data_IF_329590187254
#
_entry.id   IF_329590187254
#
_cell.length_a   1.000
_cell.length_b   1.000
_cell.length_c   1.000
_cell.angle_alpha   90.00
_cell.angle_beta   90.00
_cell.angle_gamma   90.00
#
_symmetry.space_group_name_H-M   'P 1'
#
loop_
_entity.id
_entity.type
_entity.pdbx_description
1 polymer ?
#
# COMPACT_ATOMS: atom_id res chain seq x y z
N UNK A 1 19.16 -36.60 -19.96
CA UNK A 1 17.65 -37.03 -19.37
C UNK A 1 17.06 -35.43 -19.09
N UNK A 2 15.83 -35.13 -19.45
CA UNK A 2 15.68 -34.04 -19.60
C UNK A 2 14.67 -33.64 -18.13
N UNK A 3 15.59 -32.07 -17.33
CA UNK A 3 15.06 -31.39 -16.45
C UNK A 3 13.76 -31.38 -16.88
N UNK A 4 12.79 -32.18 -15.46
CA UNK A 4 11.68 -31.36 -15.18
C UNK A 4 11.27 -30.12 -14.96
N UNK A 5 11.26 -29.21 -15.65
CA UNK A 5 10.99 -27.97 -15.32
C UNK A 5 9.13 -28.02 -14.71
N UNK A 6 9.07 -27.87 -13.53
CA UNK A 6 7.92 -28.30 -12.60
C UNK A 6 7.34 -26.83 -12.96
N UNK A 7 6.63 -26.90 -13.73
CA UNK A 7 5.54 -25.48 -14.15
C UNK A 7 5.28 -25.16 -12.77
N UNK A 8 5.19 -23.87 -12.09
CA UNK A 8 4.56 -23.50 -11.17
C UNK A 8 3.09 -23.12 -11.19
N UNK A 9 2.72 -23.86 -11.07
CA UNK A 9 0.81 -23.94 -10.71
C UNK A 9 0.90 -22.71 -10.20
N UNK A 10 0.07 -21.53 -10.62
CA UNK A 10 -0.46 -20.48 -9.77
C UNK A 10 -1.25 -20.72 -8.78
N UNK A 11 -1.70 -19.61 -7.94
CA UNK A 11 -2.24 -20.46 -7.12
C UNK A 11 -3.42 -20.62 -6.95
N UNK A 12 -3.99 -21.59 -6.21
CA UNK A 12 -5.59 -21.99 -6.40
C UNK A 12 -6.27 -21.00 -6.02
N UNK A 13 -7.61 -21.36 -6.36
CA UNK A 13 -8.53 -20.78 -5.94
C UNK A 13 -9.42 -21.40 -4.51
N UNK A 14 -9.50 -20.38 -4.34
CA UNK A 14 -10.14 -20.43 -2.67
C UNK A 14 -11.52 -20.13 -2.55
N UNK A 15 -12.27 -21.33 -1.52
CA UNK A 15 -13.37 -21.32 -1.45
C UNK A 15 -14.13 -20.10 -0.58
N UNK A 16 -14.62 -20.10 -0.83
CA UNK A 16 -15.16 -18.62 0.36
C UNK A 16 -16.19 -20.06 1.49
N UNK A 17 -15.98 -20.04 2.71
CA UNK A 17 -15.84 -20.47 3.95
C UNK A 17 -17.55 -19.87 4.38
N UNK A 18 -18.39 -20.89 4.73
CA UNK A 18 -19.66 -20.39 5.80
C UNK A 18 -18.96 -19.25 6.32
N UNK A 19 -20.05 -18.03 6.37
CA UNK A 19 -20.31 -16.69 7.68
C UNK A 19 -20.70 -17.26 8.70
N UNK A 20 -19.68 -16.69 9.48
CA UNK A 20 -20.29 -16.99 11.05
C UNK A 20 -21.05 -15.25 11.56
N UNK A 21 -21.90 -15.68 12.17
CA UNK A 21 -22.31 -14.01 13.17
C UNK A 21 -21.63 -13.79 13.49
N UNK A 22 -21.55 -12.28 13.84
CA UNK A 22 -20.11 -11.55 14.19
C UNK A 22 -20.41 -11.89 15.62
N UNK A 23 -21.56 -11.70 16.47
CA UNK A 23 -21.56 -12.09 17.66
C UNK A 23 -21.04 -13.61 18.41
N UNK A 24 -20.71 -14.29 17.11
CA UNK A 24 -19.85 -15.98 17.41
C UNK A 24 -18.26 -15.52 17.23
N UNK A 25 -18.18 -14.34 17.03
CA UNK A 25 -16.74 -14.45 16.92
C UNK A 25 -15.97 -14.13 17.88
N UNK A 26 -16.32 -14.57 19.51
CA UNK A 26 -15.50 -14.47 20.55
C UNK A 26 -14.16 -15.00 20.55
N UNK A 27 -13.00 -15.26 21.21
CA UNK A 27 -12.36 -15.59 20.81
C UNK A 27 -11.18 -15.73 19.73
N UNK A 28 -11.59 -15.42 18.61
CA UNK A 28 -10.51 -14.74 17.52
C UNK A 28 -10.20 -13.87 17.38
N UNK A 29 -8.69 -13.83 17.52
CA UNK A 29 -7.79 -12.77 17.21
C UNK A 29 -7.05 -12.51 15.33
N UNK A 30 -7.77 -10.99 15.18
CA UNK A 30 -6.95 -10.74 13.84
C UNK A 30 -5.46 -10.01 14.13
N UNK A 31 -4.56 -10.41 13.40
CA UNK A 31 -3.43 -9.89 13.41
C UNK A 31 -3.37 -8.94 11.91
N UNK A 32 -3.29 -7.92 12.12
CA UNK A 32 -3.28 -6.79 11.49
C UNK A 32 -2.16 -6.05 11.08
N UNK A 33 -1.07 -6.05 9.77
CA UNK A 33 -0.26 -4.99 9.34
C UNK A 33 -0.96 -3.93 9.30
N UNK A 34 -0.17 -2.80 9.77
CA UNK A 34 -0.07 -1.05 10.14
C UNK A 34 1.13 -0.78 9.52
N UNK A 35 1.03 0.69 8.49
CA UNK A 35 1.96 1.04 8.43
C UNK A 35 2.23 2.81 8.66
N UNK A 36 3.01 3.23 9.34
CA UNK A 36 3.22 4.12 10.16
C UNK A 36 1.87 4.71 11.17
N UNK A 37 1.19 3.75 11.83
CA UNK A 37 0.33 3.76 12.25
C UNK A 37 -1.20 4.17 11.66
N UNK A 38 -1.25 4.23 10.33
CA UNK A 38 -2.12 4.42 9.30
C UNK A 38 -3.24 4.33 9.63
N UNK A 39 -3.64 2.60 9.40
CA UNK A 39 -4.81 1.68 10.09
C UNK A 39 -5.20 2.42 10.86
N UNK A 40 -4.43 1.94 11.87
CA UNK A 40 -4.61 1.93 13.62
C UNK A 40 -5.49 2.86 14.15
N UNK A 41 -4.36 3.95 13.90
CA UNK A 41 -4.98 5.53 14.43
C UNK A 41 -6.30 5.68 13.68
N UNK A 42 -6.58 5.68 12.27
CA UNK A 42 -7.71 6.23 11.94
C UNK A 42 -9.29 4.98 12.09
N UNK A 43 -9.10 3.75 12.42
CA UNK A 43 -10.03 2.78 13.59
C UNK A 43 -10.64 3.18 14.47
N UNK A 44 -9.11 3.67 15.66
CA UNK A 44 -9.19 4.29 16.91
C UNK A 44 -9.84 5.61 17.22
N UNK A 45 -9.61 6.01 16.06
CA UNK A 45 -9.98 7.86 16.10
C UNK A 45 -11.54 7.81 15.73
N UNK A 46 -11.87 6.94 14.69
CA UNK A 46 -13.29 6.83 14.30
C UNK A 46 -14.58 6.34 15.26
N UNK A 47 -13.38 5.46 16.62
CA UNK A 47 -14.63 4.98 17.30
C UNK A 47 -14.78 3.24 17.03
N UNK A 48 -14.53 2.95 15.42
CA UNK A 48 -15.16 1.49 15.40
C UNK A 48 -14.46 0.39 15.58
N UNK A 49 -13.54 0.44 16.21
CA UNK A 49 -12.79 -0.79 16.78
C UNK A 49 -13.72 -0.43 18.86
N UNK A 50 -14.65 -0.08 19.19
CA UNK A 50 -15.61 -0.28 19.77
C UNK A 50 -16.58 -1.21 19.59
N UNK A 51 -16.68 -2.21 20.90
CA UNK A 51 -17.82 -3.52 21.04
C UNK A 51 -17.42 -4.32 20.21
N UNK A 52 -16.20 -5.00 19.98
CA UNK A 52 -15.86 -5.87 19.08
C UNK A 52 -15.68 -6.87 20.12
N UNK A 53 -16.55 -8.54 19.26
CA UNK A 53 -16.60 -9.60 19.76
C UNK A 53 -15.50 -10.23 19.85
N UNK A 54 -14.35 -9.75 18.85
CA UNK A 54 -12.99 -10.17 18.76
C UNK A 54 -11.92 -9.54 19.03
N UNK A 55 -10.61 -9.86 18.69
CA UNK A 55 -9.43 -8.66 19.32
C UNK A 55 -9.15 -8.56 17.90
N UNK A 56 -8.59 -7.22 17.84
CA UNK A 56 -7.45 -7.14 16.63
C UNK A 56 -6.68 -6.81 17.63
N UNK A 57 -5.45 -6.97 16.79
CA UNK A 57 -3.62 -6.76 17.31
C UNK A 57 -2.98 -6.04 16.08
N UNK A 58 -2.39 -5.03 16.41
CA UNK A 58 -1.39 -4.36 15.20
C UNK A 58 -0.11 -4.64 15.20
N UNK A 59 0.54 -4.67 14.07
CA UNK A 59 1.85 -4.77 14.23
C UNK A 59 2.15 -3.85 12.74
N UNK A 60 3.04 -2.61 13.39
CA UNK A 60 3.75 -1.88 12.63
C UNK A 60 4.59 -1.87 11.82
N UNK A 61 4.71 -1.87 10.13
CA UNK A 61 5.30 -1.53 9.03
C UNK A 61 6.33 -0.86 9.09
N UNK A 62 7.52 -0.50 8.58
CA UNK A 62 7.84 0.72 7.83
C UNK A 62 7.53 0.67 6.52
N UNK A 63 6.87 -0.19 5.62
CA UNK A 63 6.43 -0.04 4.22
C UNK A 63 5.76 -0.85 4.13
N UNK A 64 5.31 -0.86 2.84
CA UNK A 64 4.36 -2.23 2.74
C UNK A 64 4.64 -3.64 2.52
N UNK A 65 6.05 -3.32 1.60
CA UNK A 65 6.86 -4.80 1.10
C UNK A 65 7.03 -5.81 1.81
N UNK A 66 7.79 -5.39 3.85
CA UNK A 66 7.61 -6.65 4.75
C UNK A 66 6.04 -6.85 5.46
N UNK A 67 4.87 -6.20 4.65
CA UNK A 67 3.75 -6.84 5.42
C UNK A 67 3.16 -7.66 4.24
N UNK A 68 3.30 -7.92 3.13
CA UNK A 68 3.21 -8.96 2.49
C UNK A 68 4.23 -10.22 2.78
N UNK A 69 5.63 -9.96 3.06
CA UNK A 69 6.27 -11.33 3.87
C UNK A 69 5.39 -11.65 4.94
N UNK A 70 5.26 -10.52 5.92
CA UNK A 70 4.62 -11.07 7.23
C UNK A 70 3.12 -11.53 7.12
N UNK A 71 2.42 -11.71 5.96
CA UNK A 71 1.13 -12.57 5.46
C UNK A 71 1.44 -13.36 4.95
N UNK A 72 2.75 -13.55 4.17
CA UNK A 72 3.14 -14.68 3.68
C UNK A 72 3.60 -16.20 4.17
N UNK A 73 4.48 -15.46 6.02
CA UNK A 73 4.75 -16.01 6.87
C UNK A 73 3.51 -16.64 7.84
N UNK A 74 2.09 -16.09 7.43
CA UNK A 74 1.10 -16.14 8.54
C UNK A 74 1.41 -15.68 9.31
N UNK A 75 2.16 -14.50 9.55
CA UNK A 75 2.40 -13.53 11.29
C UNK A 75 1.21 -12.75 11.47
N UNK A 76 0.39 -12.10 9.99
CA UNK A 76 -0.66 -11.24 10.29
C UNK A 76 -1.40 -12.01 9.21
N UNK A 77 -2.48 -11.59 9.32
CA UNK A 77 -3.72 -12.18 8.75
C UNK A 77 -4.46 -11.00 7.84
N UNK A 78 -4.44 -9.91 7.92
CA UNK A 78 -4.53 -8.62 6.95
C UNK A 78 -3.30 -7.40 6.81
N UNK A 79 -3.29 -6.48 6.24
CA UNK A 79 -2.87 -5.62 5.67
C UNK A 79 -3.41 -4.63 4.58
N UNK A 80 -3.31 -3.24 4.83
CA UNK A 80 -3.34 -2.54 3.52
C UNK A 80 -2.13 -1.54 3.11
N UNK A 81 -1.93 -1.66 1.70
CA UNK A 81 -0.44 -1.33 1.12
C UNK A 81 -0.78 -0.69 -0.04
N UNK A 82 0.27 0.00 -0.52
CA UNK A 82 0.26 0.52 -2.28
C UNK A 82 -0.37 -0.75 -3.10
N UNK A 83 -0.11 0.20 -4.08
CA UNK A 83 -0.52 -1.21 -5.04
C UNK A 83 0.98 -1.83 -5.75
N UNK A 84 2.11 -1.65 -5.60
CA UNK A 84 3.35 -2.30 -6.16
C UNK A 84 3.30 -3.48 -5.26
N UNK A 85 3.60 -3.54 -3.75
CA UNK A 85 3.84 -4.88 -2.86
C UNK A 85 2.70 -5.63 -3.29
N UNK A 86 1.78 -6.24 -3.35
CA UNK A 86 1.15 -7.16 -4.07
C UNK A 86 1.47 -7.96 -5.13
N UNK A 87 1.91 -7.25 -6.12
CA UNK A 87 2.72 -7.06 -7.56
C UNK A 87 3.88 -8.35 -7.12
N UNK A 88 4.79 -7.68 -5.81
CA UNK A 88 5.73 -8.22 -5.83
C UNK A 88 5.76 -9.72 -4.89
N UNK A 89 4.83 -9.81 -4.41
CA UNK A 89 4.04 -10.91 -3.52
C UNK A 89 3.75 -11.99 -4.42
N UNK A 90 2.73 -11.44 -5.70
CA UNK A 90 2.40 -12.49 -6.53
C UNK A 90 3.57 -12.61 -7.44
N UNK A 91 5.11 -11.91 -8.23
CA UNK A 91 5.91 -12.64 -8.48
C UNK A 91 6.61 -13.56 -7.39
N UNK A 92 6.62 -13.61 -6.20
CA UNK A 92 6.99 -14.08 -5.21
C UNK A 92 6.40 -15.17 -5.35
N UNK A 93 5.15 -15.65 -5.59
CA UNK A 93 4.29 -16.65 -5.31
C UNK A 93 3.64 -16.74 -4.04
N UNK A 94 3.36 -15.94 -3.25
CA UNK A 94 2.90 -15.79 -2.07
C UNK A 94 1.78 -16.18 -1.67
N UNK A 95 1.46 -16.75 -0.13
CA UNK A 95 0.34 -17.33 0.19
C UNK A 95 -0.55 -16.07 0.46
N UNK A 96 -1.05 -14.75 -0.29
CA UNK A 96 -2.16 -13.93 -0.06
C UNK A 96 -2.55 -13.68 -1.26
N UNK A 97 -4.06 -13.13 -1.02
CA UNK A 97 -4.40 -12.36 -1.90
C UNK A 97 -5.12 -11.22 -1.62
N UNK A 98 -5.11 -10.21 -2.67
CA UNK A 98 -5.65 -9.17 -2.75
C UNK A 98 -7.81 -9.12 -2.38
N UNK A 99 -8.13 -8.50 -1.77
CA UNK A 99 -9.45 -8.96 -1.08
C UNK A 99 -10.11 -7.58 -1.21
N UNK A 100 -9.82 -6.12 -1.44
CA UNK A 100 -10.16 -5.20 -1.21
C UNK A 100 -9.14 -3.92 -1.98
N UNK A 101 -10.03 -2.59 -2.21
CA UNK A 101 -9.07 -2.25 -3.17
C UNK A 101 -9.98 -0.13 -2.84
N UNK A 102 -8.71 0.70 -2.99
CA UNK A 102 -9.37 2.19 -2.20
C UNK A 102 -8.54 2.71 -3.49
N UNK A 103 -9.07 4.08 -4.00
CA UNK A 103 -8.41 5.11 -4.32
C UNK A 103 -7.83 5.98 -3.35
N UNK A 104 -6.46 5.90 -3.05
CA UNK A 104 -6.02 6.60 -2.46
C UNK A 104 -5.67 8.36 -2.66
N UNK A 105 -5.74 8.74 -4.13
CA UNK A 105 -5.61 9.48 -4.43
C UNK A 105 -4.06 9.70 -4.81
N UNK A 106 -3.54 9.67 -5.82
CA UNK A 106 -2.15 9.80 -6.64
C UNK A 106 -0.96 10.51 -5.71
N UNK A 107 -1.83 12.03 -5.28
CA UNK A 107 -1.32 13.69 -5.14
C UNK A 107 -0.14 13.42 -3.76
N UNK A 108 -0.31 12.12 -3.21
CA UNK A 108 0.54 12.55 -1.72
C UNK A 108 1.99 11.39 -2.18
N UNK A 109 1.97 10.63 -3.45
CA UNK A 109 3.11 10.30 -3.64
C UNK A 109 4.25 11.17 -4.90
N UNK A 110 5.17 11.48 -4.55
CA UNK A 110 5.53 12.39 -5.45
C UNK A 110 7.80 12.20 -5.70
N UNK A 111 7.73 12.55 -6.71
CA UNK A 111 9.64 12.61 -7.17
C UNK A 111 10.16 13.97 -6.29
N UNK A 112 10.49 13.90 -5.36
CA UNK A 112 10.85 15.21 -4.76
C UNK A 112 12.70 15.56 -5.20
N UNK A 113 13.02 16.58 -5.58
CA UNK A 113 14.27 17.42 -5.51
C UNK A 113 14.50 18.31 -4.63
N UNK A 114 15.64 18.71 -4.61
CA UNK A 114 15.86 19.70 -3.78
C UNK A 114 15.66 21.53 -4.63
N UNK A 115 15.12 22.05 -3.60
CA UNK A 115 14.59 23.85 -4.44
C UNK A 115 15.64 23.82 -5.39
N UNK A 116 16.98 23.88 -5.14
CA UNK A 116 18.31 24.62 -6.14
C UNK A 116 18.65 23.49 -6.59
N UNK A 117 17.88 22.22 -6.50
CA UNK A 117 18.74 21.47 -7.39
C UNK A 117 18.25 21.69 -9.60
N UNK A 118 19.72 21.33 -10.36
CA UNK A 118 19.40 21.73 -11.65
C UNK A 118 18.26 20.92 -12.37
N UNK A 119 17.82 19.88 -11.56
CA UNK A 119 16.79 18.75 -11.98
C UNK A 119 15.60 19.52 -12.14
N UNK A 120 15.23 19.72 -13.43
CA UNK A 120 13.51 19.95 -13.49
C UNK A 120 12.39 19.39 -14.05
N UNK A 121 13.09 18.56 -14.90
CA UNK A 121 12.34 17.54 -15.45
C UNK A 121 12.75 15.85 -15.19
N UNK A 122 11.99 15.06 -15.88
CA UNK A 122 12.06 13.46 -15.30
C UNK A 122 13.41 12.97 -15.69
N UNK A 123 13.89 13.46 -17.46
CA UNK A 123 14.70 13.57 -18.17
C UNK A 123 15.67 13.51 -17.78
N UNK A 124 16.02 14.38 -16.54
CA UNK A 124 17.09 15.30 -15.85
C UNK A 124 17.72 14.41 -14.47
N UNK A 125 16.88 12.94 -14.64
CA UNK A 125 17.45 12.35 -13.47
C UNK A 125 18.29 11.03 -14.34
N UNK A 126 18.78 11.16 -15.41
CA UNK A 126 19.51 10.43 -16.37
C UNK A 126 20.99 10.47 -15.60
N UNK A 127 21.29 9.68 -15.20
CA UNK A 127 22.83 9.25 -14.50
C UNK A 127 22.62 9.69 -13.07
N UNK A 128 21.42 10.02 -12.38
CA UNK A 128 21.57 10.48 -11.19
C UNK A 128 21.53 9.29 -10.17
N UNK A 129 21.85 9.59 -8.85
CA UNK A 129 21.10 8.94 -7.63
C UNK A 129 19.57 9.20 -6.98
N UNK A 130 18.77 8.58 -7.34
CA UNK A 130 17.53 8.31 -6.59
C UNK A 130 17.14 7.26 -5.71
N UNK A 131 16.67 7.88 -4.56
CA UNK A 131 16.39 7.33 -3.03
C UNK A 131 14.98 6.51 -3.04
N UNK A 132 14.67 5.48 -3.01
CA UNK A 132 13.21 4.56 -2.80
C UNK A 132 13.13 3.34 -2.29
N UNK A 133 11.97 2.94 -1.72
CA UNK A 133 12.15 2.09 -1.30
C UNK A 133 11.78 0.71 -1.67
N UNK A 134 12.54 -0.51 -2.26
CA UNK A 134 12.14 -1.43 -3.33
C UNK A 134 10.93 -1.82 -2.93
N UNK A 135 10.19 -1.94 -4.47
CA UNK A 135 8.76 -2.55 -4.27
C UNK A 135 7.77 -1.93 -3.70
N UNK A 136 8.27 -0.62 -3.44
CA UNK A 136 6.64 0.30 -3.04
C UNK A 136 6.56 0.79 -4.27
N UNK A 137 5.19 1.35 -3.63
CA UNK A 137 4.57 1.91 -4.95
C UNK A 137 5.63 3.53 -5.10
N UNK A 138 5.96 4.16 -5.07
CA UNK A 138 7.28 4.70 -4.67
C UNK A 138 7.98 3.78 -6.16
N UNK A 139 8.32 3.07 -5.67
CA UNK A 139 8.97 1.96 -6.66
C UNK A 139 8.58 2.09 -8.33
N UNK A 140 7.07 2.13 -8.38
CA UNK A 140 6.55 2.22 -9.28
C UNK A 140 6.35 3.54 -9.90
N UNK A 141 6.07 4.40 -9.27
CA UNK A 141 6.01 5.60 -9.86
C UNK A 141 7.30 6.18 -10.44
N UNK A 142 8.74 5.73 -9.88
CA UNK A 142 9.87 5.82 -10.36
C UNK A 142 9.88 5.35 -11.86
N UNK A 143 9.53 3.96 -11.89
CA UNK A 143 9.63 3.49 -12.86
C UNK A 143 8.57 3.46 -14.44
N UNK A 144 7.74 4.09 -13.97
CA UNK A 144 6.66 4.82 -14.67
C UNK A 144 6.74 5.99 -15.73
N UNK A 145 7.74 6.62 -14.52
CA UNK A 145 8.10 8.22 -15.43
C UNK A 145 9.81 8.22 -15.65
N UNK A 146 10.18 7.07 -15.68
CA UNK A 146 11.24 6.83 -16.34
C UNK A 146 11.04 6.27 -17.95
N UNK A 147 10.14 5.40 -17.92
CA UNK A 147 9.24 4.49 -19.39
C UNK A 147 8.50 5.91 -19.74
N UNK A 148 7.72 6.56 -19.74
CA UNK A 148 7.33 7.49 -20.47
C UNK A 148 8.06 8.32 -20.70
N UNK A 149 9.14 8.81 -20.20
CA UNK A 149 10.29 9.72 -20.87
C UNK A 149 11.61 8.98 -21.79
N UNK A 150 10.98 7.59 -21.56
CA UNK A 150 12.42 6.74 -22.33
C UNK A 150 13.43 5.88 -21.77
N UNK A 151 13.90 6.36 -20.31
CA UNK A 151 14.69 6.35 -19.68
C UNK A 151 14.35 4.65 -19.34
N UNK A 152 15.33 3.94 -18.86
CA UNK A 152 15.29 2.86 -18.53
C UNK A 152 16.31 2.93 -16.90
N UNK A 153 15.97 1.50 -16.07
CA UNK A 153 16.24 1.80 -15.05
C UNK A 153 18.02 2.09 -14.52
N UNK A 154 18.53 1.47 -15.87
CA UNK A 154 20.02 1.20 -15.49
C UNK A 154 20.88 3.01 -16.26
N UNK A 155 19.70 3.40 -16.83
CA UNK A 155 20.50 5.15 -16.91
C UNK A 155 20.41 6.30 -15.85
N UNK A 156 19.84 5.40 -14.49
CA UNK A 156 19.23 5.92 -13.39
C UNK A 156 20.65 4.84 -12.30
N UNK A 157 20.64 6.12 -11.35
CA UNK A 157 20.93 5.01 -9.91
C UNK A 157 20.25 5.17 -8.83
N UNK A 158 19.11 3.70 -8.86
CA UNK A 158 18.77 3.76 -7.90
C UNK A 158 19.17 3.34 -6.12
N UNK A 159 18.59 3.71 -5.23
CA UNK A 159 19.45 3.54 -4.19
C UNK A 159 18.46 3.33 -3.47
N UNK A 160 18.21 1.85 -2.49
CA UNK A 160 17.21 0.99 -2.06
C UNK A 160 17.43 1.27 -0.58
N UNK A 161 16.35 2.40 0.12
CA UNK A 161 16.27 2.50 1.44
C UNK A 161 15.03 2.35 2.09
N UNK A 162 14.62 2.42 3.29
CA UNK A 162 13.65 2.27 4.08
C UNK A 162 13.13 4.01 4.08
N UNK A 163 11.94 4.33 4.19
CA UNK A 163 11.15 5.82 4.23
C UNK A 163 12.27 6.95 5.22
N UNK A 164 12.53 6.21 6.33
CA UNK A 164 13.36 7.16 7.57
C UNK A 164 14.65 7.45 7.54
N UNK A 165 15.12 6.04 7.06
CA UNK A 165 16.49 6.32 6.61
C UNK A 165 16.77 7.25 4.87
N UNK A 166 15.83 7.09 4.05
CA UNK A 166 16.15 7.97 3.02
C UNK A 166 15.82 9.23 3.13
N UNK A 167 14.68 9.55 4.18
CA UNK A 167 15.11 11.18 4.89
C UNK A 167 15.61 11.40 5.61
N UNK A 168 16.61 10.79 6.14
CA UNK A 168 18.15 11.53 6.63
C UNK A 168 19.00 11.33 5.80
N UNK A 169 19.07 10.28 5.10
CA UNK A 169 19.94 10.60 3.78
C UNK A 169 20.16 11.74 2.86
N UNK A 170 18.71 12.29 2.78
CA UNK A 170 18.33 12.93 1.42
C UNK A 170 18.24 14.59 2.16
N UNK A 171 18.28 14.75 3.72
CA UNK A 171 18.39 15.29 4.33
C UNK A 171 19.81 16.24 4.28
N UNK A 172 20.51 14.78 4.52
CA UNK A 172 21.92 15.45 4.28
C UNK A 172 22.90 15.56 3.01
N UNK A 173 21.90 16.17 2.88
CA UNK A 173 22.42 15.80 0.73
C UNK A 173 22.83 14.63 -0.01
N UNK A 174 22.66 13.27 0.58
CA UNK A 174 22.34 12.57 -0.03
C UNK A 174 21.34 11.62 -1.78
N UNK A 175 22.01 11.47 -2.16
CA UNK A 175 21.00 11.36 -3.72
C UNK A 175 20.72 12.54 -4.44
N UNK A 176 20.31 12.59 -5.59
CA UNK A 176 20.03 13.39 -6.43
C UNK A 176 18.40 13.73 -6.02
N UNK A 177 17.62 12.60 -6.33
CA UNK A 177 16.36 12.40 -5.80
C UNK A 177 15.76 11.55 -4.96
N UNK A 178 14.01 11.73 -4.53
CA UNK A 178 13.88 10.78 -3.14
C UNK A 178 12.31 10.82 -3.91
N UNK A 179 11.88 9.71 -4.12
CA UNK A 179 10.81 9.03 -4.28
C UNK A 179 9.93 8.36 -3.41
N UNK A 180 8.76 9.37 -2.95
CA UNK A 180 8.38 8.93 -1.35
C UNK A 180 6.96 9.14 -1.48
N UNK A 181 6.11 8.80 -0.14
CA UNK A 181 4.51 8.81 0.23
C UNK A 181 4.53 9.67 1.15
N UNK A 182 3.05 9.87 1.51
CA UNK A 182 2.52 10.53 3.09
C UNK A 182 2.77 9.47 3.87
N UNK A 183 2.87 9.67 5.03
CA UNK A 183 3.08 11.49 5.64
C UNK A 183 4.94 12.19 5.47
N UNK A 184 5.01 11.09 4.73
CA UNK A 184 7.09 11.45 4.34
C UNK A 184 7.19 13.03 3.30
N UNK A 185 6.23 12.77 2.09
CA UNK A 185 6.33 14.16 1.15
C UNK A 185 5.82 15.29 1.87
N UNK A 186 4.85 15.24 3.03
CA UNK A 186 4.57 16.58 3.58
C UNK A 186 5.74 16.77 4.73
N UNK A 187 5.78 16.15 5.28
CA UNK A 187 6.97 16.62 6.12
C UNK A 187 8.19 17.04 4.90
N UNK A 188 8.58 16.57 4.49
CA UNK A 188 9.95 17.08 3.66
C UNK A 188 10.04 18.11 2.75
N UNK A 189 8.33 18.07 2.20
CA UNK A 189 7.90 19.61 1.37
C UNK A 189 8.10 20.83 3.05
N UNK A 190 7.57 20.29 4.17
CA UNK A 190 7.59 21.59 5.14
C UNK A 190 8.42 21.34 6.08
N UNK A 191 9.65 20.53 6.63
CA UNK A 191 10.85 21.11 6.64
C UNK A 191 12.15 20.79 6.09
N UNK A 192 12.36 20.25 4.78
CA UNK A 192 13.27 20.67 3.91
C UNK A 192 12.88 21.22 2.84
N UNK A 193 13.48 22.15 2.24
CA UNK A 193 13.65 22.81 0.51
C UNK A 193 13.80 22.02 -0.07
N UNK A 194 12.41 21.59 -0.73
CA UNK A 194 12.46 20.50 -1.93
C UNK A 194 11.05 21.04 -2.86
N UNK A 195 11.09 20.51 -3.74
CA UNK A 195 10.21 20.62 -4.42
C UNK A 195 9.81 19.41 -5.55
N UNK A 196 8.75 18.87 -5.91
CA UNK A 196 8.15 17.77 -6.63
C UNK A 196 8.45 18.25 -8.36
N UNK A 197 9.02 16.94 -8.96
CA UNK A 197 8.94 17.07 -10.53
C UNK A 197 8.53 16.00 -11.65
N UNK A 198 7.54 15.13 -10.07
CA UNK A 198 6.69 14.44 -10.96
C UNK A 198 5.63 13.89 -9.52
N UNK A 199 4.51 13.24 -9.86
CA UNK A 199 3.80 12.68 -8.92
C UNK A 199 3.14 11.10 -9.07
N UNK A 200 2.51 10.24 -8.62
CA UNK A 200 2.14 9.36 -9.13
C UNK A 200 0.93 9.15 -10.07
N UNK A 201 0.88 8.40 -11.10
CA UNK A 201 -0.33 8.55 -11.91
C UNK A 201 -1.60 7.69 -11.66
N UNK A 202 -1.49 6.85 -10.37
CA UNK A 202 -2.56 6.28 -9.60
C UNK A 202 -2.39 6.52 -7.95
N UNK A 203 -3.07 6.11 -7.08
CA UNK A 203 -3.37 5.92 -5.91
C UNK A 203 -3.73 5.18 -4.81
N UNK A 204 -3.65 3.53 -5.79
CA UNK A 204 -4.43 2.45 -5.38
C UNK A 204 -3.90 1.88 -4.65
N UNK A 205 -4.57 1.52 -3.57
CA UNK A 205 -4.32 1.31 -2.04
C UNK A 205 -5.00 -0.35 -1.94
N UNK A 206 -4.03 -1.31 -1.79
CA UNK A 206 -4.58 -2.88 -1.72
C UNK A 206 -5.10 -3.30 -0.38
N UNK A 207 -5.81 -4.02 0.27
CA UNK A 207 -5.93 -4.64 1.31
C UNK A 207 -5.68 -6.12 0.61
N UNK A 208 -4.57 -7.02 1.30
CA UNK A 208 -4.40 -7.79 1.17
C UNK A 208 -4.31 -8.74 2.28
N UNK A 209 -5.12 -10.58 2.40
CA UNK A 209 -4.87 -11.10 3.48
C UNK A 209 -4.46 -12.45 3.05
N UNK A 210 -4.27 -13.24 4.41
CA UNK A 210 -3.69 -14.48 4.19
C UNK A 210 -4.13 -15.22 3.82
N UNK A 211 -3.87 -16.68 3.16
CA UNK A 211 -4.53 -18.03 3.13
C UNK A 211 -5.44 -18.11 4.17
N UNK A 212 -4.86 -17.71 5.42
CA UNK A 212 -5.24 -18.49 6.97
C UNK A 212 -6.61 -17.62 6.73
N UNK A 213 -6.38 -16.41 6.66
CA UNK A 213 -7.90 -15.49 7.00
C UNK A 213 -8.97 -15.48 6.29
N UNK A 214 -8.37 -16.74 4.71
CA UNK A 214 -9.41 -16.74 3.61
C UNK A 214 -10.22 -17.92 3.84
N UNK A 215 -10.14 -19.01 4.47
CA UNK A 215 -10.11 -20.18 4.79
C UNK A 215 -10.57 -21.23 5.79
N UNK A 216 -10.21 -19.97 6.86
CA UNK A 216 -10.92 -20.20 8.51
C UNK A 216 -12.34 -19.13 8.55
N UNK A 217 -13.42 -20.02 8.71
CA UNK A 217 -14.69 -19.57 8.54
C UNK A 217 -14.98 -18.41 9.48
N UNK A 218 -14.68 -18.03 10.70
CA UNK A 218 -14.32 -17.18 11.91
C UNK A 218 -13.43 -15.62 11.48
N UNK A 219 -12.39 -16.46 11.18
CA UNK A 219 -11.29 -15.19 10.72
C UNK A 219 -11.87 -14.33 9.58
N UNK A 220 -11.80 -15.10 8.49
CA UNK A 220 -13.12 -14.78 7.24
C UNK A 220 -14.11 -13.87 7.64
N UNK A 221 -14.68 -13.73 8.94
CA UNK A 221 -16.11 -13.35 8.85
C UNK A 221 -15.68 -11.81 9.84
N UNK A 222 -14.89 -12.36 10.57
CA UNK A 222 -13.68 -10.94 11.18
C UNK A 222 -13.44 -10.08 10.31
N UNK A 223 -12.73 -10.66 9.36
CA UNK A 223 -12.26 -9.79 8.38
C UNK A 223 -13.46 -9.03 7.70
N UNK A 224 -14.33 -9.59 7.38
CA UNK A 224 -15.64 -9.06 6.44
C UNK A 224 -15.92 -7.49 7.06
N UNK A 225 -16.22 -7.97 8.79
CA UNK A 225 -16.76 -7.10 9.37
C UNK A 225 -15.47 -5.55 9.87
N UNK A 226 -14.30 -6.17 9.90
CA UNK A 226 -13.02 -5.43 9.66
C UNK A 226 -13.01 -4.25 8.84
N UNK A 227 -13.29 -4.73 7.62
CA UNK A 227 -13.56 -4.01 6.50
C UNK A 227 -14.59 -3.17 6.10
N UNK A 228 -16.05 -3.80 6.97
CA UNK A 228 -17.16 -2.48 6.95
C UNK A 228 -16.22 -1.22 8.09
N UNK A 229 -16.04 -1.46 8.91
CA UNK A 229 -15.61 -0.73 9.94
C UNK A 229 -14.74 0.21 9.53
N UNK A 230 -13.79 -0.34 8.65
CA UNK A 230 -12.37 0.06 7.94
C UNK A 230 -13.27 1.24 7.38
N UNK A 231 -14.23 1.13 6.26
CA UNK A 231 -14.51 1.78 5.07
C UNK A 231 -15.69 3.10 5.96
N UNK A 232 -16.25 2.78 7.12
CA UNK A 232 -17.06 3.55 8.18
C UNK A 232 -15.86 4.70 8.80
N UNK A 233 -14.49 4.14 9.27
CA UNK A 233 -13.71 4.96 9.80
C UNK A 233 -13.23 6.20 8.41
N UNK A 234 -12.79 5.62 7.34
CA UNK A 234 -12.58 5.74 6.28
C UNK A 234 -13.69 7.32 5.48
N UNK A 235 -14.52 7.00 5.90
CA UNK A 235 -15.90 7.99 5.84
C UNK A 235 -15.77 9.02 6.99
N UNK A 236 -15.79 8.65 7.84
CA UNK A 236 -15.65 9.71 9.14
C UNK A 236 -14.18 10.46 8.92
N UNK A 237 -13.57 10.07 8.37
CA UNK A 237 -12.02 10.77 8.11
C UNK A 237 -12.32 11.80 7.44
N UNK A 238 -13.15 11.47 6.06
CA UNK A 238 -13.27 12.81 5.12
C UNK A 238 -14.28 13.59 5.39
N UNK A 239 -15.22 13.08 6.65
CA UNK A 239 -16.02 14.07 6.77
C UNK A 239 -15.87 15.49 8.05
N UNK A 240 -14.25 14.32 8.93
CA UNK A 240 -13.95 15.07 9.72
C UNK A 240 -12.08 15.60 9.57
N UNK A 241 -11.74 15.87 8.51
CA UNK A 241 -10.36 15.86 7.86
C UNK A 241 -9.59 16.86 9.21
N UNK A 242 -10.04 17.62 9.76
CA UNK A 242 -9.48 18.41 10.78
C UNK A 242 -9.15 17.75 12.36
N UNK A 243 -10.43 17.19 12.81
CA UNK A 243 -9.72 16.19 13.30
C UNK A 243 -9.52 14.97 13.70
N UNK A 244 -9.43 14.35 12.24
CA UNK A 244 -8.52 13.30 11.81
C UNK A 244 -7.11 13.38 12.05
N UNK A 245 -6.95 14.64 11.78
CA UNK A 245 -5.11 15.22 11.19
C UNK A 245 -4.76 15.22 12.16
N UNK A 246 -5.96 15.83 13.54
CA UNK A 246 -5.02 16.34 14.72
C UNK A 246 -5.37 14.81 15.83
N UNK A 247 -5.87 13.99 15.60
CA UNK A 247 -5.67 12.09 15.95
C UNK A 247 -4.92 11.99 15.77
N UNK A 248 -4.49 11.69 14.68
CA UNK A 248 -3.56 11.63 13.49
C UNK A 248 -2.06 11.37 13.95
N UNK A 249 -2.01 12.97 14.01
CA UNK A 249 -0.78 13.31 14.38
C UNK A 249 -0.60 13.26 16.09
N UNK A 250 -1.18 13.07 16.74
CA UNK A 250 -0.77 12.77 18.25
C UNK A 250 -0.59 11.24 18.06
N UNK A 251 -1.15 10.38 17.19
CA UNK A 251 -1.26 8.89 17.55
C UNK A 251 0.24 8.64 17.10
N UNK A 252 0.73 8.72 15.77
CA UNK A 252 1.90 8.64 15.03
C UNK A 252 3.48 9.76 15.51
N UNK A 253 2.95 10.56 16.23
CA UNK A 253 4.12 11.52 16.53
C UNK A 253 4.66 12.74 15.71
N UNK A 254 3.58 13.16 15.11
CA UNK A 254 3.96 14.04 13.89
C UNK A 254 3.66 15.35 14.36
N UNK A 255 4.26 16.58 13.72
CA UNK A 255 3.65 17.57 13.67
C UNK A 255 2.36 18.14 13.28
N UNK A 256 1.76 18.74 13.39
CA UNK A 256 0.11 19.00 13.04
C UNK A 256 -0.14 19.30 11.24
N UNK A 257 1.18 20.14 11.46
CA UNK A 257 0.80 20.62 9.96
C UNK A 257 1.00 19.84 8.86
N UNK A 258 2.26 18.34 9.47
CA UNK A 258 2.88 17.61 8.63
C UNK A 258 1.36 16.56 8.36
N UNK A 259 0.68 16.46 9.35
CA UNK A 259 -0.42 15.28 9.31
C UNK A 259 -1.12 16.32 8.30
N UNK A 260 -2.04 17.17 8.79
CA UNK A 260 -2.55 18.36 7.93
C UNK A 260 -2.60 18.04 6.33
N UNK A 261 -1.27 18.30 6.32
CA UNK A 261 -1.07 18.51 4.87
C UNK A 261 -0.94 17.02 4.12
N UNK A 262 -0.98 15.82 5.19
CA UNK A 262 -0.75 14.34 4.28
C UNK A 262 -1.87 13.98 4.04
N UNK A 263 -2.89 14.32 5.00
CA UNK A 263 -4.23 14.10 4.96
C UNK A 263 -5.23 14.30 4.18
N UNK A 264 -4.81 15.73 3.73
CA UNK A 264 -5.40 16.89 2.58
C UNK A 264 -5.08 15.61 1.72
N UNK A 265 -4.06 14.79 1.27
CA UNK A 265 -3.85 14.25 -0.20
C UNK A 265 -4.47 13.06 -0.22
N UNK A 266 -5.02 12.50 1.05
CA UNK A 266 -5.43 10.86 0.88
C UNK A 266 -6.88 10.79 0.90
N UNK A 267 -8.09 10.17 -0.13
CA UNK A 267 -8.85 10.44 -0.38
C UNK A 267 -9.63 8.88 0.60
N UNK A 268 -9.00 7.85 0.26
CA UNK A 268 -9.54 6.27 1.09
C UNK A 268 -10.37 6.25 0.23
N UNK A 269 -11.01 6.12 -0.53
CA UNK A 269 -12.27 6.17 -1.11
C UNK A 269 -12.31 4.36 -1.60
N UNK A 270 -13.34 3.72 -1.74
CA UNK A 270 -13.38 2.41 -1.49
C UNK A 270 -13.74 2.45 -3.32
N UNK A 271 -13.02 1.51 -4.03
CA UNK A 271 -13.61 1.11 -5.44
C UNK A 271 -13.11 -0.87 -5.22
N UNK A 272 -14.40 -1.08 -6.50
CA UNK A 272 -15.22 -2.05 -6.77
C UNK A 272 -13.29 -3.08 -7.14
N UNK A 273 -13.29 -4.44 -6.64
CA UNK A 273 -11.77 -4.76 -7.46
C UNK A 273 -12.21 -5.76 -8.61
N UNK A 274 -12.68 -4.72 -9.74
CA UNK A 274 -12.89 -5.45 -11.04
C UNK A 274 -12.17 -5.49 -12.05
N UNK A 275 -12.30 -5.72 -13.47
CA UNK A 275 -11.55 -5.94 -14.06
C UNK A 275 -10.47 -4.84 -14.89
N UNK A 276 -11.05 -3.67 -14.43
CA UNK A 276 -10.14 -2.60 -14.56
C UNK A 276 -9.25 -2.34 -13.87
N UNK A 277 -9.70 -2.10 -12.75
CA UNK A 277 -8.17 -2.55 -11.34
C UNK A 277 -7.28 -3.12 -11.29
N UNK A 278 -7.86 -4.67 -12.02
CA UNK A 278 -6.79 -5.68 -11.99
C UNK A 278 -6.11 -5.37 -13.54
N UNK A 279 -6.22 -5.09 -14.51
CA UNK A 279 -5.66 -5.12 -15.25
C UNK A 279 -4.49 -3.38 -15.41
N UNK A 280 -5.20 -2.75 -14.34
CA UNK A 280 -4.29 -1.65 -13.75
C UNK A 280 -2.96 -2.35 -12.95
N UNK A 281 -3.12 -3.00 -12.16
CA UNK A 281 -2.31 -3.84 -11.81
C UNK A 281 -1.48 -4.86 -12.66
N UNK A 282 -1.92 -5.63 -13.18
CA UNK A 282 -1.29 -6.50 -14.78
C UNK A 282 0.06 -5.63 -15.30
N UNK A 283 -0.94 -4.64 -15.99
CA UNK A 283 0.31 -3.62 -16.63
C UNK A 283 1.37 -3.16 -15.20
N UNK A 284 1.13 -3.03 -14.06
CA UNK A 284 2.38 -2.92 -13.52
C UNK A 284 3.42 -3.82 -13.38
N UNK A 285 2.76 -4.63 -13.26
CA UNK A 285 3.45 -5.92 -13.54
C UNK A 285 4.45 -6.42 -14.27
N UNK A 286 3.74 -6.06 -15.85
CA UNK A 286 4.71 -6.50 -17.03
C UNK A 286 5.82 -5.11 -16.73
N UNK A 287 5.57 -3.94 -16.15
CA UNK A 287 6.61 -2.87 -16.22
C UNK A 287 7.31 -3.45 -15.47
N UNK A 288 6.91 -3.93 -14.42
CA UNK A 288 8.52 -4.35 -13.64
C UNK A 288 9.08 -5.53 -13.97
N UNK A 289 8.54 -6.49 -14.93
CA UNK A 289 9.55 -7.43 -15.41
C UNK A 289 10.16 -7.08 -16.63
N UNK A 290 9.61 -5.79 -17.25
CA UNK A 290 10.46 -5.17 -18.92
C UNK A 290 11.39 -4.49 -18.32
N UNK A 291 11.42 -4.12 -16.60
CA UNK A 291 12.63 -3.19 -16.08
C UNK A 291 14.02 -4.15 -15.29
N UNK A 292 13.44 -5.49 -15.66
CA UNK A 292 13.79 -6.51 -14.72
C UNK A 292 14.39 -6.56 -13.18
N UNK A 293 13.26 -5.97 -12.84
CA UNK A 293 12.84 -5.30 -11.48
C UNK A 293 12.09 -6.97 -10.71
N UNK A 294 11.02 -7.92 -11.44
CA UNK A 294 11.02 -9.08 -10.93
C UNK A 294 11.58 -9.89 -11.84
N UNK A 295 11.54 -11.53 -11.90
CA UNK A 295 11.98 -12.09 -13.10
C UNK A 295 10.56 -12.64 -13.97
N UNK A 296 9.37 -12.40 -13.67
CA UNK A 296 8.79 -12.30 -14.47
C UNK A 296 7.45 -11.85 -14.31
N UNK A 297 6.35 -11.22 -15.25
CA UNK A 297 5.10 -11.03 -14.65
C UNK A 297 4.25 -12.20 -14.42
N UNK A 298 3.51 -11.79 -13.21
CA UNK A 298 2.67 -12.51 -12.74
C UNK A 298 1.48 -12.69 -13.47
N UNK A 299 0.41 -13.42 -13.42
CA UNK A 299 -0.87 -13.48 -13.94
C UNK A 299 -1.69 -12.74 -12.95
N UNK A 300 -1.93 -11.55 -12.56
CA UNK A 300 -2.26 -11.35 -11.49
C UNK A 300 -3.44 -11.47 -11.14
N UNK A 301 -4.42 -11.85 -11.85
CA UNK A 301 -5.74 -11.95 -11.68
C UNK A 301 -5.82 -12.98 -10.45
N UNK A 302 -4.63 -14.00 -10.52
CA UNK A 302 -4.46 -15.18 -9.89
C UNK A 302 -4.78 -15.13 -8.56
N UNK A 303 -4.14 -13.60 -7.83
CA UNK A 303 -3.83 -13.40 -6.68
C UNK A 303 -5.05 -12.59 -6.29
N UNK A 304 -6.00 -12.07 -6.83
CA UNK A 304 -7.22 -11.43 -6.54
C UNK A 304 -8.29 -11.77 -6.26
N UNK A 305 -8.93 -11.78 -5.08
CA UNK A 305 -10.40 -12.50 -4.26
C UNK A 305 -11.42 -11.48 -4.04
N UNK A 306 -12.32 -11.37 -5.11
CA UNK A 306 -13.64 -10.44 -5.03
C UNK A 306 -14.15 -10.66 -4.11
N UNK A 307 -14.22 -11.70 -3.02
CA UNK A 307 -15.43 -12.14 -2.08
C UNK A 307 -15.79 -10.91 -1.40
N UNK A 308 -15.00 -9.95 -0.54
CA UNK A 308 -15.99 -8.83 0.09
C UNK A 308 -16.17 -7.43 -0.96
N UNK A 309 -16.19 -7.55 -2.29
CA UNK A 309 -16.90 -6.20 -3.18
C UNK A 309 -18.36 -6.09 -2.73
N UNK A 310 -18.99 -6.76 -2.63
CA UNK A 310 -20.29 -6.65 -2.36
C UNK A 310 -20.59 -6.05 -0.76
N UNK A 311 -19.26 -6.43 0.30
CA UNK A 311 -19.54 -5.79 1.68
C UNK A 311 -18.59 -4.74 1.53
N UNK A 312 -18.16 -4.39 0.67
CA UNK A 312 -17.64 -2.69 0.73
C UNK A 312 -18.68 -2.01 -0.15
N UNK A 313 -19.28 -2.14 -1.08
CA UNK A 313 -20.27 -1.52 -1.69
C UNK A 313 -21.50 -1.12 -1.00
N UNK A 314 -22.33 -1.84 -0.22
CA UNK A 314 -23.34 -1.74 0.60
C UNK A 314 -22.80 -0.83 2.11
N UNK A 315 -21.27 -0.58 1.92
CA UNK A 315 -20.84 0.19 3.17
C UNK A 315 -20.96 1.73 2.56
N UNK A 316 -20.93 2.11 1.18
CA UNK A 316 -20.59 3.33 0.73
C UNK A 316 -22.12 4.10 0.08
N UNK A 317 -22.96 3.57 0.85
CA UNK A 317 -24.57 3.81 -0.07
C UNK A 317 -25.00 4.46 0.99
N UNK A 318 -24.52 4.11 2.44
CA UNK A 318 -25.35 4.37 3.54
C UNK A 318 -24.52 5.60 4.42
#
# INVERSE_FOLDING_TARGET
>A
MPACVSRSLGPQLIGVPAAVPVSDLSGVTLQVGDQKGNTEALLRAANTLDNLPYKVVFSTFTSGPPQIEALTAGKIDFAITGNTPPVFGAAANSKTRVVAAWDGAALGERILVRANSPINTIRDLAGKTILVAKGSAAHANVLEHLADTGLKPKDVKLVFLQPADALSAFANGQGDAWVIWEPYTAQAELTLKVRSIGSAENGYWFGSASLRALTDPKRNSALADLLVRYERAAQWARENPAEWAKKYAKAVGLDLKVAELAQSRLLRLPIPLDDKVVAAEQRLADLFASADQIPEAPKFVKWVDRRFNSVLAVSSTQ
#
